data_IF_688905809437
#
_entry.id   IF_688905809437
#
_cell.length_a   1.000
_cell.length_b   1.000
_cell.length_c   1.000
_cell.angle_alpha   90.00
_cell.angle_beta   90.00
_cell.angle_gamma   90.00
#
_symmetry.space_group_name_H-M   'P 1'
#
loop_
_entity.id
_entity.type
_entity.pdbx_description
1 polymer ?
#
# COMPACT_ATOMS: atom_id res chain seq x y z
N UNK A 1 -10.07 3.30 11.16
CA UNK A 1 -8.43 3.55 10.97
C UNK A 1 -7.25 3.38 9.79
N UNK A 2 -6.03 3.17 9.68
CA UNK A 2 -5.16 2.66 8.84
C UNK A 2 -5.52 1.38 8.51
N UNK A 3 -5.17 0.72 9.43
CA UNK A 3 -5.41 -0.76 9.87
C UNK A 3 -7.01 -1.10 9.61
N UNK A 4 -7.93 -0.82 9.65
CA UNK A 4 -9.57 -1.24 9.29
C UNK A 4 -9.53 -0.50 7.72
N UNK A 5 -9.18 0.23 7.26
CA UNK A 5 -8.60 0.06 6.00
C UNK A 5 -8.40 -1.20 5.09
N UNK A 6 -7.10 -1.51 5.75
CA UNK A 6 -6.16 -2.37 4.77
C UNK A 6 -6.75 -4.06 4.77
N UNK A 7 -7.66 -4.22 6.41
CA UNK A 7 -8.48 -5.31 6.71
C UNK A 7 -9.65 -4.78 5.77
N UNK A 8 -10.30 -3.85 5.80
CA UNK A 8 -11.57 -4.07 4.67
C UNK A 8 -11.27 -4.36 3.13
N UNK A 9 -10.20 -3.59 2.58
CA UNK A 9 -9.83 -4.00 1.30
C UNK A 9 -9.78 -5.38 0.77
N UNK A 10 -8.61 -5.94 1.90
CA UNK A 10 -8.07 -6.82 1.57
C UNK A 10 -9.28 -8.18 2.04
N UNK A 11 -10.32 -8.00 2.57
CA UNK A 11 -11.86 -8.81 2.77
C UNK A 11 -12.31 -8.65 1.45
N UNK A 12 -12.07 -7.37 0.92
CA UNK A 12 -13.23 -7.11 -0.24
C UNK A 12 -12.51 -7.64 -1.49
N UNK A 13 -11.16 -7.69 -1.70
CA UNK A 13 -10.12 -8.33 -2.66
C UNK A 13 -10.25 -10.25 -2.07
N UNK A 14 -11.35 -10.69 -1.80
CA UNK A 14 -11.52 -12.22 -1.71
C UNK A 14 -10.19 -12.42 0.05
N UNK A 15 -9.36 -11.90 0.42
CA UNK A 15 -8.31 -12.54 0.67
C UNK A 15 -8.83 -13.20 2.22
N UNK A 16 -8.60 -14.84 2.41
CA UNK A 16 -9.39 -15.22 3.28
C UNK A 16 -8.98 -14.81 4.93
N UNK A 17 -9.80 -15.04 5.74
CA UNK A 17 -9.60 -14.08 7.00
C UNK A 17 -8.11 -14.90 7.96
N UNK A 18 -8.05 -16.27 7.83
CA UNK A 18 -6.78 -17.27 8.04
C UNK A 18 -5.84 -16.31 7.10
N UNK A 19 -5.34 -15.40 6.23
CA UNK A 19 -3.96 -14.41 5.60
C UNK A 19 -4.79 -12.87 5.93
N UNK A 20 -5.43 -12.99 5.96
CA UNK A 20 -6.08 -11.45 5.95
C UNK A 20 -5.40 -10.87 6.86
N UNK A 21 -4.57 -11.10 8.32
CA UNK A 21 -3.83 -10.58 9.04
C UNK A 21 -2.30 -10.75 7.94
N UNK A 22 -1.67 -11.93 8.20
CA UNK A 22 -0.15 -11.97 7.76
C UNK A 22 -0.08 -10.90 6.52
N UNK A 23 -1.43 -10.81 5.53
CA UNK A 23 -1.26 -9.80 4.44
C UNK A 23 -1.21 -8.39 4.90
N UNK A 24 -2.10 -7.89 5.66
CA UNK A 24 -2.15 -6.55 6.29
C UNK A 24 -0.44 -6.68 7.03
N UNK A 25 0.22 -7.38 7.51
CA UNK A 25 1.21 -6.66 8.22
C UNK A 25 2.21 -6.82 7.17
N UNK A 26 2.04 -7.40 6.07
CA UNK A 26 3.71 -7.60 5.12
C UNK A 26 3.12 -6.01 4.47
N UNK A 27 1.64 -5.57 4.24
CA UNK A 27 1.72 -4.60 3.66
C UNK A 27 1.91 -3.51 4.16
N UNK A 28 1.86 -3.69 5.43
CA UNK A 28 1.86 -2.18 6.76
C UNK A 28 3.31 -1.94 6.73
N UNK A 29 3.92 -3.02 6.74
CA UNK A 29 5.54 -3.01 7.10
C UNK A 29 6.28 -2.72 5.83
N UNK A 30 6.15 -2.93 4.60
CA UNK A 30 6.25 -2.74 3.07
C UNK A 30 6.21 -1.14 3.42
N UNK A 31 5.27 -0.88 3.45
CA UNK A 31 4.66 0.24 3.03
C UNK A 31 5.20 1.29 4.16
N UNK A 32 5.97 1.21 5.04
CA UNK A 32 6.05 1.75 6.49
C UNK A 32 4.87 2.52 7.43
N UNK A 33 3.64 1.60 7.30
CA UNK A 33 2.53 2.42 7.65
C UNK A 33 2.00 1.62 9.27
N UNK A 34 3.17 1.27 9.57
CA UNK A 34 3.14 0.10 11.14
C UNK A 34 2.61 1.31 12.44
N UNK A 35 3.47 2.43 12.60
CA UNK A 35 3.20 3.85 13.52
C UNK A 35 1.78 4.35 12.87
N UNK A 36 1.21 4.16 12.39
CA UNK A 36 -0.01 4.84 11.79
C UNK A 36 -1.26 4.17 12.12
N UNK A 37 -1.18 2.93 12.26
CA UNK A 37 -2.07 1.78 12.09
C UNK A 37 -3.10 2.11 12.45
N UNK A 38 -3.48 2.86 14.25
CA UNK A 38 -4.40 3.39 14.73
C UNK A 38 -5.06 4.84 14.40
N UNK A 39 -4.06 5.73 13.57
CA UNK A 39 -4.61 6.71 13.30
C UNK A 39 -5.72 6.67 12.25
N UNK A 40 -7.03 7.83 12.30
CA UNK A 40 -7.48 8.09 11.37
C UNK A 40 -6.85 8.58 9.90
N UNK A 41 -7.59 7.93 8.84
CA UNK A 41 -6.60 8.51 7.76
C UNK A 41 -6.55 10.33 7.26
N UNK A 42 -7.71 10.76 7.76
CA UNK A 42 -7.49 12.35 8.05
C UNK A 42 -6.19 13.08 8.51
N UNK A 43 -5.60 11.71 9.63
CA UNK A 43 -4.92 12.29 10.37
C UNK A 43 -3.72 12.50 9.38
N UNK A 44 -3.10 11.91 8.88
CA UNK A 44 -2.72 11.42 7.94
C UNK A 44 -1.33 12.26 7.19
N UNK A 45 -0.12 12.70 7.07
CA UNK A 45 0.51 13.61 6.12
C UNK A 45 0.42 13.13 5.00
N UNK A 46 0.44 14.00 3.74
CA UNK A 46 -0.56 13.78 2.51
C UNK A 46 0.94 12.92 2.14
N UNK A 47 2.32 12.62 2.18
CA UNK A 47 3.15 11.38 1.59
C UNK A 47 2.76 10.33 2.45
N UNK A 48 1.62 10.21 3.56
CA UNK A 48 1.81 9.45 4.37
C UNK A 48 0.15 8.05 3.97
N UNK A 49 -0.56 9.45 3.53
CA UNK A 49 -1.58 9.17 2.57
C UNK A 49 -0.98 8.46 1.47
N UNK A 50 -0.34 8.90 0.41
CA UNK A 50 0.14 8.12 -0.91
C UNK A 50 0.36 7.10 -0.19
N UNK A 51 1.36 6.53 0.28
CA UNK A 51 1.72 5.61 1.00
C UNK A 51 0.79 4.53 1.24
N UNK A 52 -0.30 5.06 1.74
CA UNK A 52 -1.49 4.13 2.33
C UNK A 52 -2.25 3.90 0.92
N UNK A 53 -2.14 4.70 -0.22
CA UNK A 53 -2.78 4.26 -1.63
C UNK A 53 -2.06 3.06 -2.19
N UNK A 54 -1.16 3.85 -2.09
CA UNK A 54 0.04 2.70 -3.06
C UNK A 54 -0.15 1.18 -1.86
N UNK A 55 -0.25 0.85 -0.81
CA UNK A 55 -0.25 -0.31 -0.06
C UNK A 55 -1.84 -0.90 -0.24
N UNK A 56 -2.56 0.11 -0.02
CA UNK A 56 -4.54 -0.40 -0.66
C UNK A 56 -3.96 -1.17 -2.32
N UNK A 57 -3.54 -0.47 -3.62
CA UNK A 57 -3.34 -0.68 -4.82
C UNK A 57 -3.17 -2.12 -4.42
N UNK A 58 -1.71 -2.31 -4.05
CA UNK A 58 -1.28 -3.52 -4.07
C UNK A 58 -1.59 -4.73 -3.25
N UNK A 59 -2.80 -4.42 -2.28
CA UNK A 59 -3.58 -5.74 -1.49
C UNK A 59 -4.15 -6.83 -2.75
N UNK A 60 -3.88 -7.82 -2.04
CA UNK A 60 -4.52 -9.17 -2.56
C UNK A 60 -3.96 -9.26 -4.32
N UNK A 61 -3.01 -10.09 -4.94
CA UNK A 61 -1.92 -9.77 -5.98
C UNK A 61 -2.60 -9.67 -6.94
N UNK A 62 -2.85 -8.18 -6.93
CA UNK A 62 -3.25 -7.97 -8.48
C UNK A 62 -2.58 -8.05 -9.98
N UNK A 63 -3.37 -8.23 -11.40
CA UNK A 63 -2.66 -8.24 -12.07
C UNK A 63 -2.05 -6.87 -12.64
N UNK A 64 -2.93 -5.91 -12.60
CA UNK A 64 -2.13 -5.06 -13.04
C UNK A 64 -2.49 -3.80 -11.88
N UNK A 65 -2.28 -3.05 -11.53
CA UNK A 65 -2.04 -1.39 -11.10
C UNK A 65 -2.15 -0.39 -11.54
N UNK A 66 -3.24 0.87 -11.83
CA UNK A 66 -3.00 2.11 -12.22
C UNK A 66 -2.56 3.07 -11.61
N UNK A 67 -1.50 3.78 -11.41
CA UNK A 67 -1.45 4.62 -9.75
C UNK A 67 -0.77 5.97 -10.58
N UNK A 68 -1.91 7.22 -10.18
CA UNK A 68 -1.98 8.64 -10.74
C UNK A 68 -0.72 9.19 -9.52
N UNK A 69 0.31 9.99 -10.05
CA UNK A 69 1.30 10.34 -9.38
C UNK A 69 1.55 9.77 -8.35
N UNK A 70 1.93 8.96 -7.69
CA UNK A 70 1.92 7.99 -6.85
C UNK A 70 3.37 8.60 -5.65
N UNK A 71 3.85 9.41 -6.12
CA UNK A 71 5.17 9.73 -5.83
C UNK A 71 5.36 11.19 -5.23
N UNK A 72 4.00 11.76 -5.42
CA UNK A 72 4.00 13.45 -5.17
C UNK A 72 3.82 13.76 -3.92
N UNK A 73 4.78 14.99 -3.70
CA UNK A 73 4.99 15.08 -2.15
C UNK A 73 5.23 13.90 -1.05
N UNK A 74 5.43 12.92 -1.51
CA UNK A 74 6.62 12.36 -0.55
C UNK A 74 7.88 12.76 -0.45
N UNK A 75 8.36 12.33 0.71
CA UNK A 75 10.02 12.37 0.71
C UNK A 75 11.28 11.86 0.28
N UNK A 76 12.27 12.53 0.00
CA UNK A 76 13.18 11.77 -1.34
C UNK A 76 13.31 10.44 -0.51
N UNK A 77 13.31 10.37 0.57
CA UNK A 77 13.65 8.60 1.26
C UNK A 77 12.52 7.25 0.81
N UNK A 78 11.61 7.94 1.51
CA UNK A 78 10.16 7.23 1.42
C UNK A 78 9.95 7.34 0.06
N UNK A 79 9.83 8.03 -1.66
CA UNK A 79 9.83 8.07 -2.61
C UNK A 79 10.90 6.97 -3.04
N UNK A 80 12.11 6.80 -2.61
CA UNK A 80 12.98 5.53 -3.42
C UNK A 80 12.77 4.22 -2.57
N UNK A 81 12.08 4.38 -1.39
CA UNK A 81 11.82 2.77 -1.06
C UNK A 81 10.28 2.15 -1.62
N UNK A 82 9.33 3.29 -2.16
CA UNK A 82 8.03 3.06 -3.04
C UNK A 82 8.88 2.96 -4.33
N UNK A 83 9.55 3.02 -5.10
CA UNK A 83 10.17 2.43 -6.13
C UNK A 83 10.18 1.52 -6.72
N UNK A 84 11.10 1.03 -5.05
CA UNK A 84 11.92 -0.25 -4.84
C UNK A 84 10.83 -1.57 -4.84
N UNK A 85 10.05 -1.29 -4.45
CA UNK A 85 8.43 -2.02 -4.21
C UNK A 85 7.63 -2.28 -5.13
N UNK A 86 7.99 -1.32 -6.50
CA UNK A 86 7.45 -0.94 -7.25
C UNK A 86 7.49 -2.09 -8.00
N UNK A 87 9.27 -1.83 -7.95
CA UNK A 87 9.83 -2.44 -9.33
C UNK A 87 9.89 -4.02 -8.74
N UNK A 88 10.11 -4.16 -7.41
CA UNK A 88 9.92 -5.46 -7.45
C UNK A 88 8.69 -6.18 -7.60
N UNK A 89 7.60 -5.49 -7.65
CA UNK A 89 6.47 -6.28 -7.95
C UNK A 89 5.96 -6.06 -9.09
N UNK A 90 6.82 -5.49 -10.09
CA UNK A 90 7.27 -5.76 -11.18
C UNK A 90 7.68 -7.58 -12.00
N UNK A 91 8.77 -6.86 -11.18
CA UNK A 91 9.51 -8.83 -11.73
C UNK A 91 8.70 -9.66 -10.95
N UNK A 92 7.70 -9.77 -9.77
CA UNK A 92 6.52 -10.63 -9.71
C UNK A 92 5.54 -10.79 -10.60
N UNK A 93 5.64 -10.24 -11.58
CA UNK A 93 4.51 -10.11 -13.24
C UNK A 93 3.32 -8.84 -12.86
N UNK A 94 3.35 -8.19 -11.86
CA UNK A 94 2.57 -6.63 -11.52
C UNK A 94 2.79 -6.29 -12.58
N UNK A 95 1.90 -6.07 -13.63
CA UNK A 95 1.84 -4.48 -14.57
C UNK A 95 1.03 -3.48 -13.72
N UNK A 96 2.18 -2.29 -14.17
CA UNK A 96 2.13 -1.17 -13.14
C UNK A 96 2.21 -0.28 -14.00
N UNK A 97 0.82 0.81 -14.38
CA UNK A 97 1.24 1.77 -15.22
C UNK A 97 0.95 3.09 -13.97
N UNK A 98 1.85 4.15 -14.94
CA UNK A 98 2.08 5.52 -14.08
C UNK A 98 1.91 6.29 -14.76
N UNK A 99 0.82 7.23 -14.46
CA UNK A 99 0.62 8.96 -14.98
C UNK A 99 1.30 9.48 -14.08
#
# INVERSE_FOLDING_TARGET
>A
TVEDSLYLLARIRGITSLRTTSVVQTISSLFLLDPFLKNYIHQLSGGTKRRLHAALALIGPPLVVILDEPTTGVDPFARQQMQEIFLNAVKEKLTIILT
#
